data_IF_089211750275
#
_entry.id   IF_089211750275
#
_cell.length_a   1.000
_cell.length_b   1.000
_cell.length_c   1.000
_cell.angle_alpha   90.00
_cell.angle_beta   90.00
_cell.angle_gamma   90.00
#
_symmetry.space_group_name_H-M   'P 1'
#
loop_
_entity.id
_entity.type
_entity.pdbx_description
1 polymer ?
#
# COMPACT_ATOMS: atom_id res chain seq x y z
N UNK A 1 40.40 -25.07 -17.07
CA UNK A 1 40.98 -25.29 -16.37
C UNK A 1 39.98 -25.38 -15.53
N UNK A 2 39.45 -26.42 -14.03
CA UNK A 2 38.39 -25.87 -13.29
C UNK A 2 38.84 -25.42 -12.15
N UNK A 3 38.90 -24.20 -11.93
CA UNK A 3 39.51 -23.83 -10.12
C UNK A 3 38.34 -24.04 -9.25
N UNK A 4 38.55 -25.31 -8.74
CA UNK A 4 37.90 -25.56 -7.47
C UNK A 4 37.63 -25.30 -6.25
N UNK A 5 37.34 -24.17 -6.13
CA UNK A 5 36.99 -23.64 -4.94
C UNK A 5 36.56 -24.38 -4.21
N UNK A 6 37.89 -24.58 -3.18
CA UNK A 6 36.86 -26.08 -1.93
C UNK A 6 36.07 -25.47 -1.35
N UNK A 7 35.10 -25.82 -0.89
CA UNK A 7 33.96 -25.50 -0.14
C UNK A 7 34.15 -25.32 0.99
N UNK A 8 33.85 -24.62 2.03
CA UNK A 8 34.46 -23.96 3.64
C UNK A 8 34.86 -25.04 4.58
N UNK A 9 33.82 -26.07 4.30
CA UNK A 9 34.10 -27.24 4.75
C UNK A 9 34.99 -28.05 4.09
N UNK A 10 35.65 -28.39 3.08
CA UNK A 10 36.48 -29.00 2.54
C UNK A 10 38.23 -28.50 3.15
N UNK A 11 38.16 -26.97 3.13
CA UNK A 11 39.35 -26.72 3.34
C UNK A 11 40.05 -26.53 5.40
N UNK A 12 38.44 -26.90 6.14
CA UNK A 12 38.43 -27.05 7.75
C UNK A 12 38.57 -28.44 7.60
N UNK A 13 38.23 -29.73 6.64
CA UNK A 13 38.60 -30.82 7.05
C UNK A 13 40.20 -31.08 6.53
N UNK A 14 40.44 -30.74 5.31
CA UNK A 14 42.08 -31.05 5.14
C UNK A 14 43.03 -30.46 5.37
N UNK A 15 43.43 -28.95 6.07
CA UNK A 15 44.15 -28.04 6.36
C UNK A 15 44.21 -28.27 7.78
N UNK A 16 43.12 -27.59 8.47
CA UNK A 16 43.07 -27.40 10.11
C UNK A 16 43.32 -28.64 10.78
N UNK A 17 42.73 -29.58 10.22
CA UNK A 17 42.63 -30.61 11.38
C UNK A 17 43.96 -31.32 11.40
N UNK A 18 44.64 -31.46 10.73
CA UNK A 18 46.36 -32.34 10.56
C UNK A 18 46.93 -31.24 11.29
N UNK A 19 47.00 -29.60 11.30
CA UNK A 19 47.56 -28.71 12.03
C UNK A 19 47.44 -29.16 13.81
N UNK A 20 45.94 -29.47 14.45
CA UNK A 20 45.66 -29.74 15.64
C UNK A 20 46.34 -31.21 15.99
N UNK A 21 46.93 -31.68 15.55
CA UNK A 21 47.45 -32.94 16.07
C UNK A 21 49.56 -32.58 16.16
N UNK A 22 49.59 -31.68 16.12
CA UNK A 22 50.97 -31.39 16.26
C UNK A 22 51.16 -29.89 16.57
N UNK A 23 50.12 -29.86 17.79
CA UNK A 23 50.29 -28.44 18.44
C UNK A 23 49.91 -29.20 20.19
N UNK A 24 51.36 -28.50 21.23
CA UNK A 24 51.12 -29.00 22.54
C UNK A 24 49.87 -28.54 23.23
N UNK A 25 49.51 -28.58 24.63
CA UNK A 25 48.58 -28.28 24.81
C UNK A 25 48.40 -26.46 25.53
N UNK A 26 48.85 -26.28 25.78
CA UNK A 26 48.97 -24.29 25.65
C UNK A 26 48.73 -23.96 24.15
N UNK A 27 49.42 -24.11 23.03
CA UNK A 27 49.51 -23.66 21.71
C UNK A 27 47.76 -24.05 20.86
N UNK A 28 47.52 -25.56 21.21
CA UNK A 28 46.17 -25.71 20.99
C UNK A 28 45.15 -24.84 21.84
N UNK A 29 44.71 -24.45 23.27
CA UNK A 29 44.20 -23.09 23.16
C UNK A 29 44.05 -22.14 22.78
N UNK A 30 45.61 -21.62 22.23
CA UNK A 30 45.60 -20.57 21.73
C UNK A 30 44.68 -20.61 19.89
N UNK A 31 45.14 -21.74 20.21
CA UNK A 31 44.26 -22.00 18.47
C UNK A 31 43.00 -21.75 18.80
N UNK A 32 42.25 -22.33 19.72
CA UNK A 32 40.63 -22.88 19.87
C UNK A 32 40.10 -21.23 19.75
N UNK A 33 40.87 -20.56 20.95
CA UNK A 33 40.61 -18.95 20.79
C UNK A 33 40.64 -18.25 19.48
N UNK A 34 41.45 -18.60 18.73
CA UNK A 34 41.86 -17.96 17.37
C UNK A 34 40.36 -18.28 16.57
N UNK A 35 40.06 -19.54 16.43
CA UNK A 35 39.18 -20.13 15.60
C UNK A 35 37.95 -19.58 15.84
N UNK A 36 38.04 -19.37 17.45
CA UNK A 36 36.48 -18.46 18.20
C UNK A 36 35.85 -17.28 17.57
N UNK A 37 37.31 -16.47 17.60
CA UNK A 37 37.54 -15.14 16.99
C UNK A 37 37.13 -15.29 15.30
N UNK A 38 37.62 -16.26 14.63
CA UNK A 38 37.37 -16.51 12.82
C UNK A 38 35.63 -16.35 12.92
N UNK A 39 35.36 -17.42 13.74
CA UNK A 39 33.88 -17.54 13.93
C UNK A 39 33.11 -16.59 14.28
N UNK A 40 33.32 -15.52 15.29
CA UNK A 40 32.98 -14.47 15.26
C UNK A 40 32.89 -13.37 14.02
N UNK A 41 34.04 -13.48 13.64
CA UNK A 41 34.06 -12.02 12.76
C UNK A 41 33.39 -12.82 11.47
N UNK A 42 33.77 -13.71 11.02
CA UNK A 42 32.79 -14.56 10.27
C UNK A 42 30.76 -14.02 10.06
N UNK A 43 30.59 -14.47 11.79
CA UNK A 43 29.10 -14.08 12.07
C UNK A 43 28.90 -12.31 11.84
N UNK A 44 30.16 -11.73 12.13
CA UNK A 44 29.65 -10.37 12.19
C UNK A 44 29.73 -10.08 10.34
N UNK A 45 30.35 -10.36 9.88
CA UNK A 45 30.04 -9.89 7.92
C UNK A 45 28.92 -10.89 7.21
N UNK A 46 28.06 -11.41 8.10
CA UNK A 46 27.06 -11.87 7.40
C UNK A 46 25.97 -10.68 7.49
N UNK A 47 25.93 -9.64 8.29
CA UNK A 47 25.07 -8.77 8.55
C UNK A 47 25.53 -7.74 7.75
N UNK A 48 26.54 -7.08 7.37
CA UNK A 48 26.65 -6.19 6.40
C UNK A 48 25.56 -6.45 5.23
N UNK A 49 24.27 -6.63 5.67
CA UNK A 49 23.20 -6.39 4.35
C UNK A 49 23.45 -5.22 3.97
N UNK A 50 23.36 -5.33 2.00
CA UNK A 50 22.97 -3.60 1.69
C UNK A 50 21.78 -3.32 2.59
N UNK A 51 22.11 -2.37 3.76
CA UNK A 51 21.17 -1.30 3.82
C UNK A 51 20.68 -0.86 2.32
N UNK A 52 20.06 -1.67 1.83
CA UNK A 52 18.83 -0.93 0.65
C UNK A 52 17.94 -0.39 1.21
N UNK A 53 17.38 0.91 0.77
CA UNK A 53 16.28 1.61 1.23
C UNK A 53 14.92 0.80 0.80
N UNK A 54 14.39 0.45 1.62
CA UNK A 54 13.06 -0.95 1.47
C UNK A 54 12.46 0.21 0.42
N UNK A 55 12.38 0.02 -0.63
CA UNK A 55 11.28 0.92 -1.61
C UNK A 55 9.91 0.32 -1.95
N UNK A 56 9.30 1.34 -1.03
CA UNK A 56 7.38 1.49 -0.24
C UNK A 56 6.97 0.86 -1.45
N UNK A 57 5.97 0.51 -1.30
CA UNK A 57 5.29 -0.56 -1.70
C UNK A 57 4.10 0.15 -2.94
N UNK A 58 3.89 0.98 -2.53
CA UNK A 58 3.34 2.39 -4.20
C UNK A 58 4.12 2.94 -4.59
N UNK A 59 6.01 3.28 -4.37
CA UNK A 59 6.78 3.22 -5.29
C UNK A 59 6.50 2.22 -6.48
N UNK A 60 6.51 0.74 -5.83
CA UNK A 60 6.63 -0.68 -6.70
C UNK A 60 5.55 -0.39 -7.85
N UNK A 61 4.11 0.13 -6.86
CA UNK A 61 3.00 -0.03 -7.94
C UNK A 61 2.91 1.18 -9.13
N UNK A 62 3.44 2.48 -8.52
CA UNK A 62 3.40 3.73 -9.86
C UNK A 62 4.61 3.74 -10.89
N UNK A 63 6.13 2.85 -10.47
CA UNK A 63 6.64 2.15 -11.07
C UNK A 63 6.48 0.91 -12.15
N UNK A 64 5.64 0.28 -11.68
CA UNK A 64 5.15 -0.65 -12.38
C UNK A 64 4.02 0.08 -13.63
N UNK A 65 3.28 0.26 -13.18
CA UNK A 65 2.44 1.77 -14.46
C UNK A 65 3.36 2.65 -15.18
N UNK A 66 4.43 3.18 -14.73
CA UNK A 66 5.68 3.69 -15.65
C UNK A 66 6.29 2.95 -16.44
N UNK A 67 6.23 1.89 -16.05
CA UNK A 67 7.24 0.69 -16.69
C UNK A 67 6.08 0.20 -18.10
N UNK A 68 4.94 0.61 -17.91
CA UNK A 68 3.63 -0.26 -19.27
C UNK A 68 3.79 1.37 -20.16
N UNK A 69 4.08 2.20 -19.59
CA UNK A 69 4.21 3.51 -20.49
C UNK A 69 2.54 4.03 -20.23
N UNK A 70 1.71 4.31 -19.59
CA UNK A 70 0.72 4.56 -18.81
C UNK A 70 0.99 6.29 -18.49
N UNK A 71 0.10 7.32 -18.93
CA UNK A 71 0.44 8.35 -18.59
C UNK A 71 -0.36 8.44 -16.54
N UNK A 72 0.17 8.72 -15.75
CA UNK A 72 -0.30 9.25 -14.45
C UNK A 72 -1.28 10.21 -14.11
N UNK A 73 -2.36 9.54 -13.88
CA UNK A 73 -3.86 10.47 -13.59
C UNK A 73 -3.66 11.05 -11.97
N UNK A 74 -3.92 9.93 -11.58
CA UNK A 74 -4.42 10.21 -9.75
C UNK A 74 -3.88 9.07 -8.82
N UNK A 75 -3.70 9.04 -8.21
CA UNK A 75 -3.43 8.35 -6.76
C UNK A 75 -4.72 8.11 -5.89
N UNK A 76 -5.40 7.44 -5.39
CA UNK A 76 -6.37 7.28 -4.39
C UNK A 76 -5.41 6.62 -3.19
N UNK A 77 -5.52 6.63 -1.87
CA UNK A 77 -5.25 6.21 -1.24
C UNK A 77 -6.58 6.11 0.29
N UNK A 78 -7.12 5.17 0.33
CA UNK A 78 -8.02 5.03 1.25
C UNK A 78 -7.79 3.70 2.38
N UNK A 79 -8.13 4.42 3.97
CA UNK A 79 -7.85 3.45 4.77
C UNK A 79 -9.38 3.91 5.33
N UNK A 80 -9.43 2.17 6.07
CA UNK A 80 -10.63 1.86 6.53
C UNK A 80 -10.60 1.22 8.13
N UNK A 81 -11.15 1.61 9.70
CA UNK A 81 -10.95 0.33 10.67
C UNK A 81 -12.12 0.79 11.53
N UNK A 82 -11.89 -0.14 12.18
CA UNK A 82 -12.86 0.23 13.70
C UNK A 82 -12.28 0.85 14.70
N UNK A 83 -12.85 2.41 15.44
CA UNK A 83 -12.15 3.34 15.79
C UNK A 83 -12.51 2.86 17.32
N UNK A 84 -13.66 2.05 17.73
CA UNK A 84 -14.42 2.50 18.92
C UNK A 84 -15.63 1.64 19.07
N UNK A 85 -15.83 0.96 20.57
CA UNK A 85 -16.74 -0.03 20.53
C UNK A 85 -17.55 0.42 21.06
N UNK A 86 -18.09 1.15 20.93
CA UNK A 86 -19.34 1.90 21.39
C UNK A 86 -20.20 3.24 19.96
N UNK A 87 -21.41 3.26 20.32
CA UNK A 87 -22.09 4.28 19.77
C UNK A 87 -21.89 5.53 19.99
N UNK A 88 -21.45 6.98 19.20
CA UNK A 88 -21.56 7.91 19.20
C UNK A 88 -23.00 8.40 19.17
N UNK A 89 -23.06 9.88 19.97
CA UNK A 89 -24.13 10.81 19.47
C UNK A 89 -23.65 11.76 18.67
N UNK A 90 -24.89 12.31 17.92
CA UNK A 90 -24.52 13.23 17.16
C UNK A 90 -23.46 14.35 17.63
N UNK A 91 -23.54 14.94 18.63
CA UNK A 91 -22.29 15.43 18.98
C UNK A 91 -20.87 15.09 19.36
N UNK A 92 -21.17 13.71 19.45
CA UNK A 92 -19.57 13.61 19.29
C UNK A 92 -19.21 13.23 18.02
N UNK A 93 -20.42 12.77 17.13
CA UNK A 93 -19.56 12.30 15.69
C UNK A 93 -19.09 13.78 15.14
N UNK A 94 -20.02 14.95 15.28
CA UNK A 94 -19.20 16.30 14.87
C UNK A 94 -18.06 16.47 15.03
N UNK A 95 -17.84 16.46 16.92
CA UNK A 95 -16.50 16.60 17.47
C UNK A 95 -15.39 16.03 16.11
N UNK A 96 -15.80 14.68 16.46
CA UNK A 96 -14.43 13.82 15.67
C UNK A 96 -14.69 14.17 14.37
N UNK A 97 -15.78 14.22 13.73
CA UNK A 97 -15.55 14.76 12.32
C UNK A 97 -14.44 15.71 12.26
N UNK A 98 -14.62 17.18 13.33
CA UNK A 98 -13.85 18.40 13.24
C UNK A 98 -12.53 17.73 13.83
N UNK A 99 -12.30 16.94 14.09
CA UNK A 99 -10.38 16.42 14.42
C UNK A 99 -9.87 16.20 12.88
N UNK A 100 -11.06 14.75 12.59
CA UNK A 100 -10.46 14.79 11.25
C UNK A 100 -10.16 15.44 10.76
N UNK A 101 -11.24 16.30 10.29
CA UNK A 101 -11.02 17.44 9.15
C UNK A 101 -9.70 18.12 9.45
N UNK A 102 -9.54 18.30 10.59
CA UNK A 102 -8.24 18.93 10.98
C UNK A 102 -6.79 18.54 10.26
N UNK A 103 -6.84 17.32 10.60
CA UNK A 103 -6.06 16.11 10.40
C UNK A 103 -5.77 15.69 9.44
N UNK A 104 -6.41 15.74 8.60
CA UNK A 104 -6.70 15.01 7.53
C UNK A 104 -6.15 16.58 6.19
N UNK A 105 -6.42 17.77 6.88
CA UNK A 105 -5.71 19.23 6.65
C UNK A 105 -6.81 19.90 5.06
N UNK A 106 -8.18 18.96 5.44
CA UNK A 106 -9.02 20.24 5.07
C UNK A 106 -9.45 21.34 5.23
N UNK A 107 -9.69 22.93 4.19
CA UNK A 107 -8.89 23.96 4.15
C UNK A 107 -10.66 24.13 3.77
N UNK A 108 -11.04 25.66 4.23
CA UNK A 108 -12.32 26.38 3.91
C UNK A 108 -13.46 25.87 4.97
N UNK A 109 -14.51 27.11 4.33
CA UNK A 109 -15.87 27.31 4.96
C UNK A 109 -17.04 25.95 4.31
N UNK A 110 -17.86 25.83 5.98
CA UNK A 110 -18.47 24.82 5.52
C UNK A 110 -19.81 25.70 4.15
N UNK A 111 -19.91 24.85 3.17
CA UNK A 111 -21.08 25.15 2.23
C UNK A 111 -22.42 23.86 1.96
N UNK A 112 -22.95 23.99 1.87
CA UNK A 112 -24.32 23.14 2.02
C UNK A 112 -24.67 23.13 0.32
N UNK A 113 -23.52 22.33 -0.14
CA UNK A 113 -23.93 21.93 -1.73
C UNK A 113 -24.04 20.62 -1.98
N UNK A 114 -24.42 19.79 -2.96
CA UNK A 114 -24.37 18.50 -3.18
C UNK A 114 -22.60 17.94 -3.58
N UNK A 115 -23.10 17.09 -2.10
CA UNK A 115 -21.36 16.53 -2.43
C UNK A 115 -21.03 15.50 -3.50
N UNK A 116 -21.79 15.21 -4.49
CA UNK A 116 -21.38 14.70 -5.93
C UNK A 116 -21.10 15.31 -6.71
N UNK A 117 -21.43 16.99 -6.37
CA UNK A 117 -21.30 17.71 -7.11
C UNK A 117 -20.47 18.96 -6.78
N UNK A 118 -19.04 18.38 -6.35
CA UNK A 118 -18.41 19.75 -5.73
C UNK A 118 -17.47 20.57 -6.96
N UNK A 119 -18.37 21.79 -7.38
CA UNK A 119 -17.85 22.62 -7.47
C UNK A 119 -17.41 23.11 -6.86
N UNK A 120 -17.12 23.11 -5.65
CA UNK A 120 -16.67 23.63 -4.07
C UNK A 120 -15.39 24.56 -4.23
N UNK A 121 -15.17 25.96 -4.75
CA UNK A 121 -14.31 26.11 -5.39
C UNK A 121 -13.15 26.43 -3.79
N UNK A 122 -11.80 26.80 -3.88
CA UNK A 122 -10.80 26.07 -3.50
C UNK A 122 -10.67 26.57 -1.97
N UNK A 123 -11.90 26.73 -1.09
CA UNK A 123 -11.87 27.35 -0.54
C UNK A 123 -13.21 26.86 0.48
N UNK A 124 -13.98 25.46 -0.15
CA UNK A 124 -15.18 24.90 0.63
C UNK A 124 -15.05 23.38 1.30
N UNK A 125 -15.95 23.27 1.69
CA UNK A 125 -15.99 21.97 2.69
C UNK A 125 -17.52 21.55 2.18
N UNK A 126 -17.83 20.57 2.13
CA UNK A 126 -19.29 20.00 2.52
C UNK A 126 -19.51 18.90 3.61
N UNK A 127 -20.26 18.96 4.09
CA UNK A 127 -20.15 17.99 5.24
C UNK A 127 -21.91 17.47 5.32
N UNK A 128 -22.40 16.30 4.98
CA UNK A 128 -23.56 15.63 5.23
C UNK A 128 -23.38 14.42 6.72
N UNK A 129 -24.42 15.09 7.26
CA UNK A 129 -24.98 14.40 8.86
C UNK A 129 -26.26 12.77 8.29
N UNK A 130 -26.39 11.91 8.31
CA UNK A 130 -27.37 11.07 7.89
C UNK A 130 -27.61 10.17 9.64
N UNK A 131 -28.41 10.33 9.80
CA UNK A 131 -28.88 9.56 11.33
C UNK A 131 -30.38 8.98 11.05
N UNK A 132 -30.27 7.65 11.36
CA UNK A 132 -31.56 6.55 11.26
C UNK A 132 -31.62 6.24 12.80
N UNK A 133 -32.43 5.41 12.82
CA UNK A 133 -32.92 4.78 13.93
C UNK A 133 -31.77 4.07 14.49
N UNK A 134 -30.73 3.21 14.40
CA UNK A 134 -29.68 2.34 14.44
C UNK A 134 -28.36 2.76 14.02
N UNK A 135 -28.31 4.07 13.82
CA UNK A 135 -26.95 4.30 12.92
C UNK A 135 -26.20 6.09 12.89
N UNK A 136 -25.86 6.11 12.56
CA UNK A 136 -25.90 7.85 12.75
C UNK A 136 -24.10 7.63 11.31
N UNK A 137 -24.37 8.54 10.11
CA UNK A 137 -22.75 8.67 9.95
C UNK A 137 -22.53 10.09 9.29
N UNK A 138 -21.62 10.41 9.40
CA UNK A 138 -20.79 11.62 8.86
C UNK A 138 -19.97 12.18 7.75
N UNK A 139 -20.28 12.61 6.65
CA UNK A 139 -19.26 12.50 5.71
C UNK A 139 -19.19 13.82 5.34
N UNK A 140 -17.39 13.96 5.65
CA UNK A 140 -17.00 15.54 4.85
C UNK A 140 -16.07 15.21 3.92
N UNK A 141 -15.99 15.67 2.84
CA UNK A 141 -15.71 15.97 1.77
C UNK A 141 -14.69 17.81 1.54
N UNK A 142 -13.75 17.33 1.21
CA UNK A 142 -13.07 18.53 0.47
C UNK A 142 -11.96 18.49 0.35
N UNK A 143 -11.03 19.55 -0.08
CA UNK A 143 -9.53 20.05 -0.39
C UNK A 143 -8.93 20.42 0.67
N UNK A 144 -7.74 19.99 0.48
CA UNK A 144 -6.83 20.57 0.98
C UNK A 144 -5.72 21.96 0.50
N UNK A 145 -4.96 22.14 1.07
CA UNK A 145 -4.13 23.57 0.61
C UNK A 145 -3.21 22.96 -0.83
N UNK A 146 -3.61 21.63 -0.97
CA UNK A 146 -2.43 21.39 -1.96
C UNK A 146 -3.33 20.49 -3.16
N UNK A 147 -4.80 21.35 -3.42
CA UNK A 147 -6.08 20.84 -4.21
C UNK A 147 -6.21 19.36 -3.77
N UNK A 148 -5.23 18.53 -3.25
CA UNK A 148 -5.96 17.30 -2.92
C UNK A 148 -7.41 16.79 -2.34
N UNK A 149 -7.82 16.24 -3.48
CA UNK A 149 -9.01 15.77 -2.81
C UNK A 149 -9.25 14.98 -1.36
N UNK A 150 -10.03 15.03 -0.48
CA UNK A 150 -10.41 13.97 1.04
C UNK A 150 -11.88 14.25 1.05
N UNK A 151 -11.98 12.93 1.36
CA UNK A 151 -13.24 12.33 1.97
C UNK A 151 -13.29 11.56 3.21
N UNK A 152 -13.72 11.70 4.28
CA UNK A 152 -14.02 11.60 5.46
C UNK A 152 -15.58 10.85 6.04
N UNK A 153 -15.36 9.57 6.07
CA UNK A 153 -16.65 8.70 6.78
C UNK A 153 -16.80 8.04 8.27
N UNK A 154 -16.92 8.82 8.96
CA UNK A 154 -17.62 8.17 10.25
C UNK A 154 -18.47 7.51 10.36
N UNK A 155 -19.31 6.33 10.25
CA UNK A 155 -20.50 5.39 10.86
C UNK A 155 -19.96 4.80 11.87
N UNK A 156 -21.34 5.33 12.74
CA UNK A 156 -21.33 4.36 14.28
C UNK A 156 -22.79 3.95 13.83
N UNK A 157 -22.94 2.74 14.75
CA UNK A 157 -23.93 1.76 14.63
C UNK A 157 -24.47 1.30 16.13
N UNK A 158 -25.71 0.80 16.62
CA UNK A 158 -25.99 0.03 17.22
C UNK A 158 -25.90 -1.90 16.86
N UNK A 159 -25.13 -2.14 18.01
CA UNK A 159 -24.49 -3.55 17.70
C UNK A 159 -25.49 -4.38 19.16
N UNK A 160 -25.91 -6.08 18.79
CA UNK A 160 -26.08 -6.66 20.07
C UNK A 160 -24.85 -6.33 21.28
N UNK A 161 -24.06 -5.76 20.96
CA UNK A 161 -22.76 -5.75 22.11
C UNK A 161 -22.25 -4.65 22.51
N UNK A 162 -23.47 -3.11 22.28
CA UNK A 162 -23.21 -1.95 22.58
C UNK A 162 -22.86 -1.05 21.66
N UNK A 163 -22.83 -1.21 20.56
CA UNK A 163 -22.74 -0.30 19.05
C UNK A 163 -21.35 -0.28 18.84
N UNK A 164 -20.46 0.06 17.40
CA UNK A 164 -19.36 0.35 17.06
C UNK A 164 -19.44 1.31 16.34
N UNK A 165 -17.87 1.70 15.87
CA UNK A 165 -17.64 2.86 15.45
C UNK A 165 -16.88 2.55 14.37
N UNK A 166 -16.64 2.96 12.94
CA UNK A 166 -15.75 2.85 11.70
C UNK A 166 -15.08 4.47 11.18
N UNK A 167 -13.75 4.53 11.14
CA UNK A 167 -13.85 5.18 10.57
C UNK A 167 -12.97 5.12 9.02
N UNK A 168 -13.31 5.67 7.99
CA UNK A 168 -12.95 5.18 6.59
C UNK A 168 -12.61 7.02 6.30
N UNK A 169 -11.26 6.55 5.60
CA UNK A 169 -10.63 8.11 5.36
C UNK A 169 -10.25 8.00 3.34
N UNK A 170 -10.56 8.85 3.00
CA UNK A 170 -9.79 8.74 1.40
C UNK A 170 -8.99 10.08 1.21
N UNK A 171 -8.26 10.22 0.39
CA UNK A 171 -7.35 10.95 -0.25
C UNK A 171 -6.78 10.77 -1.68
N UNK A 172 -7.32 11.69 -2.78
CA UNK A 172 -6.87 11.41 -3.93
C UNK A 172 -5.79 12.81 -4.17
N UNK A 173 -4.47 12.57 -4.89
CA UNK A 173 -3.36 13.17 -5.66
C UNK A 173 -3.64 13.38 -7.08
N UNK A 174 -3.57 14.37 -7.68
CA UNK A 174 -3.29 14.95 -8.83
C UNK A 174 -1.50 14.59 -9.87
N UNK A 175 -1.05 14.56 -8.43
CA UNK A 175 0.39 14.77 -8.97
C UNK A 175 1.19 13.75 -8.75
N UNK A 176 2.30 13.20 -9.26
CA UNK A 176 3.19 12.33 -8.71
C UNK A 176 4.42 13.13 -7.97
N UNK A 177 4.30 14.20 -7.49
CA UNK A 177 5.53 14.97 -7.25
C UNK A 177 5.78 13.95 -5.17
N UNK A 178 7.38 13.68 -5.72
CA UNK A 178 7.76 13.04 -4.26
C UNK A 178 7.50 14.53 -3.18
N UNK A 179 7.66 15.34 -3.58
CA UNK A 179 7.89 16.64 -2.15
C UNK A 179 7.15 16.60 -1.35
N UNK A 180 6.07 16.27 -1.78
CA UNK A 180 4.83 16.66 -0.66
C UNK A 180 4.17 15.32 -1.24
N UNK A 181 4.28 14.42 -0.06
CA UNK A 181 3.55 14.07 1.12
C UNK A 181 3.58 12.86 1.48
N UNK A 182 4.05 12.48 2.89
CA UNK A 182 3.74 11.09 3.46
C UNK A 182 2.40 10.92 4.12
N UNK A 183 1.12 11.18 2.48
CA UNK A 183 -0.20 11.03 3.38
C UNK A 183 -0.93 9.67 4.20
N UNK A 184 -0.38 8.51 3.69
CA UNK A 184 -0.07 7.44 3.94
C UNK A 184 0.26 7.61 5.89
N UNK A 185 1.88 7.55 5.89
CA UNK A 185 2.00 7.71 7.70
C UNK A 185 1.16 8.63 8.11
N UNK A 186 0.53 10.05 7.55
CA UNK A 186 -0.33 10.46 8.28
C UNK A 186 -1.62 9.98 9.01
N UNK A 187 -2.55 8.99 7.70
CA UNK A 187 -3.35 8.23 7.80
C UNK A 187 -3.45 7.18 8.99
N UNK A 188 -2.03 7.21 8.41
CA UNK A 188 -1.71 5.29 9.67
C UNK A 188 -1.74 6.08 11.37
N UNK A 189 -1.05 7.56 11.41
CA UNK A 189 -0.98 8.08 12.16
C UNK A 189 -2.54 8.75 13.07
N UNK A 190 -2.90 8.89 12.06
CA UNK A 190 -4.55 8.77 12.89
C UNK A 190 -5.19 7.62 13.51
N UNK A 191 -5.04 6.37 12.75
CA UNK A 191 -5.53 5.06 13.49
C UNK A 191 -4.51 4.46 14.35
N UNK A 192 -3.64 5.20 14.59
CA UNK A 192 -2.81 4.52 15.44
C UNK A 192 -3.08 5.44 17.02
N UNK A 193 -4.08 6.64 16.78
CA UNK A 193 -4.57 7.20 18.31
C UNK A 193 -5.34 6.55 18.70
N UNK A 194 -6.14 5.73 17.90
CA UNK A 194 -7.27 4.86 18.18
C UNK A 194 -7.16 3.52 18.47
N UNK A 195 -5.81 2.96 18.18
CA UNK A 195 -5.37 1.60 18.65
C UNK A 195 -6.00 0.53 17.53
N UNK A 196 -6.45 1.22 16.54
CA UNK A 196 -6.71 0.54 15.39
C UNK A 196 -6.07 -0.26 14.31
N UNK A 197 -5.85 -1.19 14.01
CA UNK A 197 -5.32 -1.94 13.32
C UNK A 197 -6.08 -1.77 11.72
N UNK A 198 -6.01 -0.58 10.99
CA UNK A 198 -7.16 -0.11 9.85
C UNK A 198 -6.22 -0.85 8.46
N UNK A 199 -6.93 -1.34 7.76
CA UNK A 199 -7.07 -1.62 6.25
C UNK A 199 -6.84 -0.30 5.59
N UNK A 200 -5.38 -0.38 4.90
CA UNK A 200 -5.15 0.26 3.67
C UNK A 200 -5.45 -0.37 2.34
N UNK A 201 -5.54 0.67 1.55
CA UNK A 201 -5.24 0.53 -0.06
C UNK A 201 -4.83 1.49 -1.23
N UNK A 202 -4.63 1.34 -1.69
CA UNK A 202 -4.00 2.38 -2.55
C UNK A 202 -3.75 2.02 -4.08
N UNK A 203 -4.48 2.86 -4.82
CA UNK A 203 -4.77 3.03 -6.07
C UNK A 203 -4.08 3.91 -7.04
N UNK A 204 -3.03 3.85 -7.60
CA UNK A 204 -2.92 4.04 -8.98
C UNK A 204 -3.67 4.10 -10.73
N UNK A 205 -4.15 5.29 -11.00
CA UNK A 205 -4.99 5.53 -11.89
C UNK A 205 -3.99 5.78 -13.04
N UNK A 206 -3.83 5.57 -13.83
CA UNK A 206 -2.99 6.19 -15.47
C UNK A 206 -4.20 5.79 -16.52
N UNK A 207 -3.65 6.68 -17.99
CA UNK A 207 -4.65 6.91 -18.93
C UNK A 207 -3.34 6.29 -20.44
N UNK A 208 -3.80 5.64 -21.17
CA UNK A 208 -3.35 5.38 -22.45
C UNK A 208 -4.02 6.33 -23.19
N UNK A 209 -3.68 7.06 -24.35
CA UNK A 209 -4.31 8.02 -25.37
C UNK A 209 -5.06 6.64 -26.33
N UNK A 210 -6.34 6.96 -26.96
CA UNK A 210 -7.14 6.01 -27.80
C UNK A 210 -7.34 4.60 -26.96
N UNK A 211 -8.10 4.09 -28.06
CA UNK A 211 -8.64 2.05 -27.99
C UNK A 211 -7.37 1.94 -28.21
N UNK A 212 -6.95 1.09 -26.83
CA UNK A 212 -6.03 -0.17 -27.02
C UNK A 212 -6.99 -1.22 -27.20
N UNK A 213 -6.36 -2.42 -28.03
CA UNK A 213 -6.73 -3.72 -28.50
C UNK A 213 -6.95 -4.62 -27.70
N UNK A 214 -7.44 -5.83 -27.39
CA UNK A 214 -7.18 -6.45 -26.13
C UNK A 214 -6.39 -7.22 -26.57
N UNK A 215 -5.17 -7.55 -26.87
CA UNK A 215 -3.85 -7.74 -27.22
C UNK A 215 -3.19 -6.95 -26.48
N UNK A 216 -3.21 -5.86 -26.87
CA UNK A 216 -2.36 -4.77 -26.55
C UNK A 216 -2.61 -4.58 -24.57
N UNK A 217 -3.50 -4.67 -24.38
CA UNK A 217 -4.19 -4.53 -23.03
C UNK A 217 -3.64 -5.72 -21.89
N UNK A 218 -3.56 -6.74 -22.39
CA UNK A 218 -3.19 -8.16 -21.72
C UNK A 218 -1.45 -7.76 -22.18
N UNK A 219 -0.87 -7.87 -22.86
CA UNK A 219 1.02 -7.22 -23.37
C UNK A 219 1.10 -6.02 -22.04
N UNK A 220 0.19 -4.96 -21.94
CA UNK A 220 0.36 -4.18 -20.72
C UNK A 220 0.57 -4.65 -19.51
N UNK A 221 -0.39 -5.32 -19.07
CA UNK A 221 -0.83 -6.38 -18.22
C UNK A 221 0.14 -7.58 -17.82
N UNK A 222 0.61 -8.21 -18.75
CA UNK A 222 1.55 -9.15 -18.37
C UNK A 222 3.44 -8.12 -18.36
N UNK A 223 3.67 -7.06 -18.81
CA UNK A 223 4.33 -6.48 -18.71
C UNK A 223 4.64 -5.63 -17.04
N UNK A 224 3.70 -5.26 -16.48
CA UNK A 224 3.29 -4.63 -15.58
C UNK A 224 3.47 -6.21 -14.58
N UNK A 225 2.85 -7.43 -14.25
CA UNK A 225 3.27 -8.56 -13.32
C UNK A 225 4.46 -8.81 -13.40
N UNK A 226 5.28 -8.49 -15.11
CA UNK A 226 6.76 -9.34 -14.44
C UNK A 226 7.62 -8.50 -13.99
N UNK A 227 7.09 -7.01 -13.86
CA UNK A 227 7.99 -5.70 -13.05
C UNK A 227 7.87 -6.07 -11.63
N UNK A 228 6.56 -6.74 -10.95
CA UNK A 228 6.35 -6.60 -9.79
C UNK A 228 6.80 -8.64 -9.05
N UNK A 229 7.34 -9.11 -10.30
CA UNK A 229 7.54 -10.35 -10.33
C UNK A 229 6.33 -11.82 -10.17
N UNK A 230 4.64 -10.85 -10.37
CA UNK A 230 3.40 -11.60 -9.99
C UNK A 230 3.07 -12.61 -10.46
N UNK A 231 2.70 -13.25 -9.89
CA UNK A 231 1.54 -14.26 -10.43
C UNK A 231 0.12 -14.18 -10.67
N UNK A 232 -0.64 -14.49 -11.58
CA UNK A 232 -1.78 -14.41 -11.81
C UNK A 232 -2.80 -15.59 -10.48
N UNK A 233 -3.49 -14.82 -9.67
CA UNK A 233 -4.22 -15.64 -8.89
C UNK A 233 -5.72 -15.90 -9.42
N UNK A 234 -6.37 -14.90 -10.32
CA UNK A 234 -7.31 -15.01 -10.95
C UNK A 234 -7.92 -13.58 -11.56
N UNK A 235 -8.42 -13.73 -13.13
CA UNK A 235 -8.49 -13.16 -14.31
C UNK A 235 -10.12 -12.82 -14.45
N UNK A 236 -10.71 -12.04 -14.74
CA UNK A 236 -11.64 -11.27 -14.96
C UNK A 236 -11.53 -10.62 -16.50
N UNK A 237 -12.47 -11.38 -17.55
CA UNK A 237 -12.21 -10.28 -18.53
C UNK A 237 -13.54 -9.99 -19.57
N UNK A 238 -14.02 -9.36 -20.12
CA UNK A 238 -15.48 -9.20 -20.95
C UNK A 238 -14.58 -8.14 -22.08
N UNK A 239 -15.76 -7.92 -22.79
CA UNK A 239 -15.49 -6.66 -23.83
C UNK A 239 -15.06 -5.44 -23.41
N UNK A 240 -15.53 -5.14 -22.73
CA UNK A 240 -15.20 -3.81 -22.12
C UNK A 240 -14.22 -3.26 -21.02
N UNK A 241 -13.46 -4.57 -20.02
CA UNK A 241 -12.93 -4.40 -19.00
C UNK A 241 -11.85 -5.73 -18.79
N UNK A 242 -11.04 -5.42 -18.60
CA UNK A 242 -9.97 -6.36 -18.36
C UNK A 242 -9.47 -6.34 -16.32
N UNK A 243 -9.96 -6.98 -15.67
CA UNK A 243 -9.11 -7.23 -14.21
C UNK A 243 -7.89 -8.69 -14.34
N UNK A 244 -6.79 -8.21 -13.39
CA UNK A 244 -6.17 -9.16 -12.71
C UNK A 244 -5.96 -8.92 -11.83
N UNK A 245 -6.19 -9.80 -10.71
CA UNK A 245 -5.67 -10.14 -9.23
C UNK A 245 -4.41 -10.96 -9.65
N UNK A 246 -3.44 -10.63 -8.75
CA UNK A 246 -1.93 -11.39 -8.35
C UNK A 246 -1.38 -11.44 -7.26
N UNK A 247 -0.26 -12.33 -7.24
CA UNK A 247 0.50 -12.02 -5.98
C UNK A 247 1.58 -11.92 -6.35
N UNK A 248 2.20 -10.85 -5.51
CA UNK A 248 3.92 -10.40 -6.07
C UNK A 248 4.75 -10.64 -4.48
N UNK A 249 5.63 -11.56 -4.42
CA UNK A 249 6.55 -11.41 -3.11
C UNK A 249 7.00 -10.18 -2.68
N UNK A 250 7.35 -8.81 -3.84
CA UNK A 250 7.62 -8.14 -3.25
C UNK A 250 6.79 -6.92 -2.77
N UNK A 251 6.04 -7.06 -2.57
CA UNK A 251 4.48 -6.40 -2.17
C UNK A 251 3.74 -6.86 -0.89
N UNK A 252 4.32 -6.44 0.65
CA UNK A 252 4.53 -6.38 2.07
C UNK A 252 2.57 -7.12 2.25
N UNK A 253 1.81 -6.40 2.09
CA UNK A 253 0.81 -6.00 2.58
C UNK A 253 -0.14 -6.87 1.60
N UNK A 254 -1.59 -7.75 2.12
CA UNK A 254 -1.77 -9.08 1.18
C UNK A 254 -3.23 -9.23 1.53
N UNK A 255 -4.09 -9.75 1.02
CA UNK A 255 -5.75 -10.28 1.36
C UNK A 255 -5.52 -11.26 0.91
N UNK A 256 -6.49 -12.07 1.41
CA UNK A 256 -7.10 -13.25 0.53
C UNK A 256 -8.54 -13.16 -0.41
N UNK A 257 -8.08 -13.99 -1.37
CA UNK A 257 -9.40 -14.44 -2.38
C UNK A 257 -9.27 -15.75 -2.67
N UNK A 258 -10.89 -16.07 -1.75
CA UNK A 258 -10.89 -17.23 -1.17
C UNK A 258 -9.46 -18.12 -0.54
N UNK A 259 -9.06 -19.05 -0.79
CA UNK A 259 -7.64 -19.61 -0.07
C UNK A 259 -6.36 -19.07 -0.72
N UNK A 260 -6.11 -18.35 -1.43
CA UNK A 260 -5.15 -17.82 -1.93
C UNK A 260 -4.84 -15.94 -1.35
N UNK A 261 -3.65 -16.06 -1.43
CA UNK A 261 -3.02 -14.62 -0.96
C UNK A 261 -3.15 -14.19 -2.28
N UNK A 262 -3.66 -12.77 -2.83
CA UNK A 262 -3.18 -11.61 -3.54
C UNK A 262 -3.01 -10.00 -2.74
N UNK A 263 -2.10 -9.47 -3.49
CA UNK A 263 -1.86 -7.94 -2.89
C UNK A 263 -1.53 -7.37 -4.28
N UNK A 264 -2.01 -7.29 -5.47
CA UNK A 264 -2.03 -6.77 -7.00
C UNK A 264 -3.24 -6.89 -7.47
N UNK A 265 -3.89 -5.53 -7.75
CA UNK A 265 -5.15 -6.17 -8.57
C UNK A 265 -4.76 -4.63 -9.68
N UNK A 266 -4.70 -5.08 -11.42
CA UNK A 266 -4.65 -4.27 -12.22
C UNK A 266 -6.30 -4.45 -13.26
N UNK A 267 -6.39 -3.23 -13.14
CA UNK A 267 -7.51 -3.33 -14.36
C UNK A 267 -7.62 -1.99 -15.64
N UNK A 268 -8.13 -2.54 -16.83
CA UNK A 268 -8.17 -1.23 -17.62
C UNK A 268 -9.28 -1.26 -18.44
N UNK A 269 -9.96 -0.62 -18.76
CA UNK A 269 -10.98 -0.01 -19.57
C UNK A 269 -10.92 1.23 -20.46
N UNK A 270 -11.73 1.21 -21.57
CA UNK A 270 -11.73 2.04 -22.84
C UNK A 270 -13.18 3.18 -22.34
N UNK A 271 -12.55 4.65 -22.49
CA UNK A 271 -13.95 5.23 -22.24
C UNK A 271 -13.76 6.23 -23.50
N UNK A 272 -15.34 5.67 -23.98
CA UNK A 272 -15.65 6.16 -25.61
C UNK A 272 -15.78 8.17 -25.52
N UNK A 273 -16.31 8.84 -24.29
CA UNK A 273 -16.59 9.95 -24.19
C UNK A 273 -15.13 10.69 -24.20
N UNK A 274 -13.61 10.27 -23.63
CA UNK A 274 -13.02 10.91 -23.53
C UNK A 274 -11.66 10.37 -24.38
N UNK A 275 -11.74 9.09 -25.40
CA UNK A 275 -10.82 8.62 -26.35
C UNK A 275 -9.54 8.15 -25.63
N UNK A 276 -9.98 7.24 -24.73
CA UNK A 276 -9.09 6.79 -23.52
C UNK A 276 -9.08 5.51 -22.84
N UNK A 277 -7.62 4.54 -22.85
CA UNK A 277 -7.46 3.47 -21.89
C UNK A 277 -7.31 3.98 -20.72
N UNK A 278 -8.11 3.79 -19.95
CA UNK A 278 -7.77 3.95 -18.08
C UNK A 278 -7.11 2.47 -17.86
N UNK A 279 -6.26 2.79 -16.88
CA UNK A 279 -5.51 1.70 -16.31
C UNK A 279 -5.47 1.67 -14.68
N UNK A 280 -6.03 1.30 -13.64
CA UNK A 280 -6.24 1.11 -12.60
C UNK A 280 -5.11 -0.07 -11.69
N UNK A 281 -4.62 0.43 -10.99
CA UNK A 281 -3.44 -0.65 -10.26
C UNK A 281 -3.78 -0.17 -9.05
N UNK A 282 -4.33 -1.60 -8.31
CA UNK A 282 -4.63 -1.55 -6.59
C UNK A 282 -3.58 -2.21 -6.38
N UNK A 283 -3.77 -2.31 -4.50
CA UNK A 283 -2.26 -2.56 -3.88
C UNK A 283 -3.44 -2.67 -2.13
N UNK A 284 -3.91 -3.34 -2.02
CA UNK A 284 -3.72 -5.05 -2.69
C UNK A 284 -4.95 -5.31 -3.62
N UNK A 285 -5.93 -4.49 -3.62
CA UNK A 285 -6.96 -4.28 -4.42
C UNK A 285 -7.32 -3.34 -5.04
N UNK A 286 -8.55 -3.12 -6.03
CA UNK A 286 -9.08 -1.70 -6.35
C UNK A 286 -10.72 -1.75 -5.80
N UNK A 287 -10.85 -1.16 -5.03
CA UNK A 287 -12.16 -0.42 -4.52
C UNK A 287 -12.98 0.50 -5.07
N UNK A 288 -12.50 1.14 -6.01
CA UNK A 288 -12.65 2.38 -6.87
C UNK A 288 -13.72 1.81 -8.30
N UNK A 289 -14.73 2.74 -8.68
CA UNK A 289 -15.68 2.10 -9.70
C UNK A 289 -14.60 2.83 -10.77
N UNK A 290 -15.00 1.76 -12.10
CA UNK A 290 -14.41 1.64 -13.21
C UNK A 290 -15.17 2.59 -14.31
#
# INVERSE_FOLDING_TARGET
MSNDVLSPFTFCWKVLFPLMYLLGGESMKLFKRFLLICIILSMGMVNFGECREEIDDEDIILQSMENIGASFLEEDISMGGEINQRILTEKEIRILGKEMKNEMGIVGEKVDENMYLPEAEKKSYVEKLIAEEKSIQLLIWGKDKNENSALINISTYETEKGGETYLFLNKVKKSNNEYYDDIKLKMEGIFKKFDSEAEITTCVIGTFNGKLNRQSQEKKIDEALKYIKGNVVEKYSDESLISVSAFSPVLGKYIFSGNKKMNYNISMRYNEYEDKTYIWIGMPIIILEY
#
